data_IF_190101785600
#
_entry.id   IF_190101785600
#
_cell.length_a   1.000
_cell.length_b   1.000
_cell.length_c   1.000
_cell.angle_alpha   90.00
_cell.angle_beta   90.00
_cell.angle_gamma   90.00
#
_symmetry.space_group_name_H-M   'P 1'
#
loop_
_entity.id
_entity.type
_entity.pdbx_description
1 polymer ?
#
# COMPACT_ATOMS: atom_id res chain seq x y z
N UNK A 1 16.78 -41.88 -51.33
CA UNK A 1 15.45 -41.21 -52.39
C UNK A 1 15.20 -39.71 -52.20
N UNK A 2 15.99 -38.83 -52.88
CA UNK A 2 15.29 -38.41 -53.83
C UNK A 2 13.86 -37.17 -53.54
N UNK A 3 14.13 -36.47 -54.10
CA UNK A 3 14.35 -35.00 -55.13
C UNK A 3 14.07 -33.91 -54.67
N UNK A 4 14.02 -33.53 -54.69
CA UNK A 4 13.57 -31.63 -55.23
C UNK A 4 12.43 -30.98 -55.92
N UNK A 5 12.47 -29.83 -55.71
CA UNK A 5 12.88 -28.65 -56.34
C UNK A 5 12.49 -27.03 -55.79
N UNK A 6 13.33 -26.37 -55.83
CA UNK A 6 13.44 -25.37 -56.84
C UNK A 6 12.18 -24.17 -57.48
N UNK A 7 11.88 -23.17 -56.53
CA UNK A 7 12.46 -22.15 -57.54
C UNK A 7 11.64 -20.90 -56.90
N UNK A 8 12.76 -19.89 -57.59
CA UNK A 8 13.35 -19.06 -57.94
C UNK A 8 11.95 -18.02 -58.32
N UNK A 9 11.54 -16.85 -58.16
CA UNK A 9 11.16 -15.75 -59.37
C UNK A 9 11.40 -14.62 -58.19
N UNK A 10 12.04 -13.66 -58.25
CA UNK A 10 12.41 -12.03 -58.89
C UNK A 10 11.30 -11.24 -58.61
N UNK A 11 11.75 -9.98 -57.70
CA UNK A 11 12.16 -8.97 -57.96
C UNK A 11 10.77 -7.85 -58.37
N UNK A 12 10.38 -6.88 -57.46
CA UNK A 12 10.44 -5.69 -57.74
C UNK A 12 10.75 -4.56 -56.75
N UNK A 13 11.00 -3.47 -57.60
CA UNK A 13 11.94 -2.40 -56.63
C UNK A 13 10.54 -1.25 -57.33
N UNK A 14 10.21 -0.33 -56.20
CA UNK A 14 9.64 0.51 -56.15
C UNK A 14 9.59 1.15 -54.64
N UNK A 15 10.71 2.04 -54.37
CA UNK A 15 10.78 3.56 -54.79
C UNK A 15 9.69 4.66 -54.03
N UNK A 16 10.47 5.86 -52.98
CA UNK A 16 9.91 7.15 -53.08
C UNK A 16 9.04 7.22 -52.23
N UNK A 17 9.81 8.01 -51.38
CA UNK A 17 10.07 9.31 -50.90
C UNK A 17 9.31 9.55 -49.34
N UNK A 18 9.96 9.76 -48.44
CA UNK A 18 10.69 10.97 -47.54
C UNK A 18 9.06 12.11 -47.50
N UNK A 19 9.00 11.80 -46.14
CA UNK A 19 8.19 13.36 -45.71
C UNK A 19 8.96 13.37 -43.92
N UNK A 20 9.94 13.71 -43.46
CA UNK A 20 9.95 14.39 -42.16
C UNK A 20 9.24 15.18 -41.68
N UNK A 21 8.38 14.68 -40.96
CA UNK A 21 7.59 16.01 -39.89
C UNK A 21 8.17 15.63 -38.45
N UNK A 22 9.21 16.78 -38.83
CA UNK A 22 9.69 16.75 -36.98
C UNK A 22 8.77 17.70 -36.32
N UNK A 23 8.09 17.25 -35.15
CA UNK A 23 6.93 17.43 -35.05
C UNK A 23 7.33 17.52 -33.11
N UNK A 24 8.64 18.77 -32.79
CA UNK A 24 8.84 19.00 -31.51
C UNK A 24 7.75 19.33 -30.90
N UNK A 25 7.64 18.92 -30.04
CA UNK A 25 6.68 19.00 -28.95
C UNK A 25 6.98 18.70 -27.49
N UNK A 26 7.17 19.29 -27.20
CA UNK A 26 8.13 19.07 -25.51
C UNK A 26 6.84 20.30 -24.99
N UNK A 27 6.14 19.17 -24.29
CA UNK A 27 5.12 19.22 -23.20
C UNK A 27 5.10 18.40 -22.32
N UNK A 28 6.36 18.84 -21.55
CA UNK A 28 6.20 18.34 -20.06
C UNK A 28 4.96 19.57 -18.97
N UNK A 29 4.25 18.84 -19.15
CA UNK A 29 3.20 19.08 -18.77
C UNK A 29 3.41 17.70 -17.17
N UNK A 30 3.88 18.11 -16.18
CA UNK A 30 3.82 17.29 -15.11
C UNK A 30 2.37 16.40 -15.16
N UNK A 31 2.42 14.96 -15.26
CA UNK A 31 0.82 14.58 -15.54
C UNK A 31 0.73 13.91 -13.84
N UNK A 32 -0.18 15.06 -13.20
CA UNK A 32 -0.79 14.77 -11.94
C UNK A 32 -0.44 12.83 -11.92
N UNK A 33 -0.43 12.55 -10.80
CA UNK A 33 -0.58 10.93 -10.61
C UNK A 33 -1.80 10.41 -10.20
N UNK A 34 -2.70 9.58 -11.47
CA UNK A 34 -3.84 9.42 -11.58
C UNK A 34 -4.51 9.25 -9.76
N UNK A 35 -5.88 9.48 -9.23
CA UNK A 35 -6.21 9.39 -8.03
C UNK A 35 -6.27 7.99 -8.41
N UNK A 36 -5.43 7.88 -6.72
CA UNK A 36 -5.29 5.77 -6.38
C UNK A 36 -6.63 5.72 -5.86
N UNK A 37 -7.61 5.02 -6.97
CA UNK A 37 -8.69 4.61 -6.27
C UNK A 37 -8.72 2.81 -6.11
N UNK A 38 -7.99 2.95 -5.07
CA UNK A 38 -7.47 1.81 -4.45
C UNK A 38 -7.20 1.85 -2.73
N UNK A 39 -7.72 1.31 -2.17
CA UNK A 39 -7.96 1.15 -0.75
C UNK A 39 -6.32 0.32 -0.82
N UNK A 40 -5.07 0.91 -0.69
CA UNK A 40 -3.90 0.25 -0.49
C UNK A 40 -3.18 -0.27 0.41
N UNK A 41 -2.25 -1.19 0.74
CA UNK A 41 -1.86 -0.94 2.12
C UNK A 41 -0.87 0.19 2.15
N UNK A 42 -1.09 1.05 3.01
CA UNK A 42 -0.03 2.50 3.44
C UNK A 42 1.42 2.52 3.87
N UNK A 43 0.99 1.23 5.41
CA UNK A 43 2.30 1.27 5.80
C UNK A 43 2.02 -0.56 6.92
N UNK A 44 2.84 -0.80 7.20
CA UNK A 44 2.82 -2.11 7.87
C UNK A 44 3.32 -2.13 9.41
N UNK A 45 3.16 -2.42 10.37
CA UNK A 45 2.85 -2.13 11.99
C UNK A 45 3.27 -3.82 12.32
N UNK A 46 4.35 -4.29 13.01
CA UNK A 46 4.73 -5.62 13.32
C UNK A 46 4.69 -5.42 15.15
N UNK A 47 3.85 -6.11 15.51
CA UNK A 47 3.52 -6.66 16.64
C UNK A 47 4.87 -7.74 16.99
N UNK A 48 5.79 -7.39 18.20
CA UNK A 48 7.30 -8.62 18.29
C UNK A 48 6.99 -8.20 20.14
N UNK A 49 7.87 -9.32 20.42
CA UNK A 49 8.17 -9.50 22.11
C UNK A 49 8.44 -8.20 22.37
N UNK A 50 8.59 -7.51 22.08
CA UNK A 50 9.35 -6.24 22.75
C UNK A 50 8.06 -5.14 22.46
N UNK A 51 6.70 -5.18 21.88
CA UNK A 51 6.29 -4.16 21.45
C UNK A 51 5.95 -3.45 20.18
N UNK A 52 5.18 -2.68 19.75
CA UNK A 52 5.17 -2.85 18.08
C UNK A 52 6.20 -1.89 17.92
N UNK A 53 6.80 -2.21 16.53
CA UNK A 53 7.66 -1.50 15.19
C UNK A 53 7.21 -1.33 13.51
N UNK A 54 6.95 -0.45 13.18
CA UNK A 54 7.62 0.96 13.90
C UNK A 54 6.03 1.52 15.03
N UNK A 55 6.56 1.98 15.58
CA UNK A 55 5.55 2.95 16.65
C UNK A 55 4.91 3.94 15.97
N UNK A 56 5.22 4.48 14.94
CA UNK A 56 4.54 5.84 13.97
C UNK A 56 4.77 5.33 13.08
N UNK A 57 4.04 5.38 11.97
CA UNK A 57 3.74 5.58 10.72
C UNK A 57 2.97 6.80 9.89
N UNK A 58 3.39 7.27 8.42
CA UNK A 58 2.18 8.14 8.10
C UNK A 58 2.14 7.30 6.93
N UNK A 59 0.77 7.49 6.76
CA UNK A 59 -0.09 7.56 5.55
C UNK A 59 -0.56 8.35 4.79
N UNK A 60 -1.13 8.46 3.41
CA UNK A 60 -2.32 9.40 2.70
C UNK A 60 -3.54 8.95 3.08
N UNK A 61 -4.60 9.58 3.19
CA UNK A 61 -6.09 9.08 3.12
C UNK A 61 -6.14 8.32 2.23
N UNK A 62 -7.31 7.76 2.61
CA UNK A 62 -7.74 6.56 1.54
C UNK A 62 -6.86 5.17 1.88
N UNK A 63 -5.95 5.08 2.43
CA UNK A 63 -4.81 3.95 2.84
C UNK A 63 -5.73 3.53 4.02
N UNK A 64 -4.83 1.85 3.77
CA UNK A 64 -4.86 1.24 5.54
C UNK A 64 -3.68 0.87 5.31
N UNK A 65 -3.78 0.14 6.89
CA UNK A 65 -2.67 -0.20 7.82
C UNK A 65 -2.44 -1.47 8.15
N UNK A 66 -1.30 -2.02 7.75
CA UNK A 66 -1.21 -3.42 7.87
C UNK A 66 -0.82 -3.90 9.45
N UNK A 67 -1.48 -4.40 10.25
CA UNK A 67 -0.88 -5.27 11.64
C UNK A 67 -0.24 -6.45 11.43
N UNK A 68 0.91 -6.52 12.08
CA UNK A 68 1.29 -8.30 11.20
C UNK A 68 1.95 -8.61 12.93
N UNK A 69 1.46 -9.82 13.72
CA UNK A 69 1.93 -10.08 15.15
C UNK A 69 2.73 -11.45 15.08
N UNK A 70 4.54 -11.07 14.80
CA UNK A 70 4.71 -11.76 14.68
C UNK A 70 5.19 -12.45 16.38
N UNK A 71 4.50 -12.07 17.52
CA UNK A 71 4.91 -12.03 18.71
C UNK A 71 4.46 -13.53 19.02
N UNK A 72 4.19 -14.42 20.31
CA UNK A 72 3.75 -15.31 20.71
C UNK A 72 2.69 -14.95 21.44
N UNK A 73 2.21 -13.85 21.97
CA UNK A 73 1.19 -13.20 22.28
C UNK A 73 0.21 -12.64 21.76
N UNK A 74 -1.20 -12.43 21.89
CA UNK A 74 -2.54 -12.01 21.56
C UNK A 74 -2.29 -9.89 21.04
N UNK A 75 -2.45 -9.20 20.93
CA UNK A 75 -2.91 -8.41 21.15
C UNK A 75 -4.24 -7.64 20.29
N UNK A 76 -4.72 -7.04 21.44
CA UNK A 76 -6.19 -6.37 21.02
C UNK A 76 -5.78 -4.92 20.43
N UNK A 77 -5.79 -4.82 18.90
CA UNK A 77 -5.83 -3.40 18.42
C UNK A 77 -6.70 -2.28 18.42
N UNK A 78 -6.74 -1.16 19.45
CA UNK A 78 -8.12 -0.48 19.49
C UNK A 78 -7.58 0.89 19.61
N UNK A 79 -8.33 1.90 18.67
CA UNK A 79 -8.11 3.61 18.79
C UNK A 79 -7.77 3.80 20.64
N UNK A 80 -7.30 5.12 20.57
CA UNK A 80 -6.85 6.02 21.47
C UNK A 80 -8.68 6.72 21.82
N UNK A 81 -9.22 6.81 22.56
CA UNK A 81 -8.49 6.75 24.11
C UNK A 81 -9.46 6.06 24.84
N UNK A 82 -8.50 5.35 25.59
CA UNK A 82 -9.04 3.72 26.29
C UNK A 82 -10.09 4.74 27.46
N UNK A 83 -11.20 3.91 27.94
CA UNK A 83 -12.24 2.41 27.43
C UNK A 83 -13.09 2.88 26.07
N UNK A 84 -13.28 4.21 25.75
CA UNK A 84 -13.68 4.37 24.49
C UNK A 84 -13.85 4.24 22.88
N UNK A 85 -12.38 3.98 22.60
CA UNK A 85 -11.32 3.58 21.51
C UNK A 85 -12.78 4.44 20.25
N UNK A 86 -12.60 5.96 20.74
CA UNK A 86 -13.94 6.48 19.77
C UNK A 86 -12.97 7.76 18.62
N UNK A 87 -11.50 7.58 18.52
CA UNK A 87 -11.10 8.61 18.35
C UNK A 87 -10.59 7.96 16.50
N UNK A 88 -10.70 6.78 16.51
CA UNK A 88 -10.43 6.62 14.97
C UNK A 88 -10.97 4.84 14.81
N UNK A 89 -11.98 4.88 14.64
CA UNK A 89 -12.88 3.87 14.73
C UNK A 89 -12.10 2.73 13.68
N UNK A 90 -11.73 3.13 12.31
CA UNK A 90 -10.64 2.47 11.31
C UNK A 90 -9.78 1.61 12.05
N UNK A 91 -8.82 1.72 12.87
CA UNK A 91 -8.04 0.93 13.74
C UNK A 91 -8.90 -0.57 14.47
N UNK A 92 -10.18 -0.04 15.17
CA UNK A 92 -10.88 -1.10 15.74
C UNK A 92 -11.47 -1.99 14.98
N UNK A 93 -10.90 -2.14 13.35
CA UNK A 93 -11.74 -3.10 12.82
C UNK A 93 -10.68 -3.97 12.44
N UNK A 94 -9.07 -4.12 13.33
CA UNK A 94 -8.22 -5.20 13.57
C UNK A 94 -8.71 -5.81 14.48
N UNK A 95 -8.94 -5.88 15.75
CA UNK A 95 -9.62 -6.33 16.55
C UNK A 95 -8.10 -7.01 17.15
N UNK A 96 -8.76 -8.42 17.86
CA UNK A 96 -7.32 -9.01 18.41
C UNK A 96 -7.09 -9.97 17.34
N UNK A 97 -5.45 -9.70 17.43
CA UNK A 97 -4.62 -10.50 16.63
C UNK A 97 -4.11 -11.66 17.71
N UNK A 98 -4.35 -12.81 17.05
CA UNK A 98 -3.19 -14.01 17.59
C UNK A 98 -1.84 -14.15 16.93
N UNK A 99 -1.30 -14.84 17.73
CA UNK A 99 0.19 -15.09 16.91
C UNK A 99 -0.03 -15.13 15.75
N UNK A 100 0.86 -14.74 14.36
CA UNK A 100 1.03 -15.50 13.03
C UNK A 100 0.18 -14.49 12.52
N UNK A 101 -0.94 -13.58 13.25
CA UNK A 101 -1.93 -13.46 12.37
C UNK A 101 -1.45 -11.70 11.96
N UNK A 102 -2.59 -11.39 10.70
CA UNK A 102 -1.84 -10.31 10.03
C UNK A 102 -3.46 -9.46 9.95
N UNK A 103 -3.27 -8.94 9.57
CA UNK A 103 -4.82 -7.68 9.33
C UNK A 103 -4.79 -6.46 8.91
N UNK A 104 -5.88 -6.10 8.19
CA UNK A 104 -5.65 -4.72 7.80
C UNK A 104 -6.65 -3.35 8.59
N UNK A 105 -6.68 -2.62 8.68
CA UNK A 105 -7.63 -1.44 9.25
C UNK A 105 -8.63 -1.11 8.11
N UNK A 106 -9.85 -0.37 8.72
CA UNK A 106 -10.30 0.14 7.43
C UNK A 106 -9.77 0.93 6.93
N UNK A 107 -10.14 1.58 5.97
CA UNK A 107 -9.61 2.56 5.10
C UNK A 107 -9.80 4.05 6.21
N UNK A 108 -8.20 4.93 6.16
CA UNK A 108 -8.51 6.48 6.55
C UNK A 108 -9.01 7.32 5.57
N UNK A 109 -9.68 7.85 5.82
CA UNK A 109 -10.96 8.66 5.02
C UNK A 109 -10.61 10.12 4.96
N UNK A 110 -9.75 10.52 6.49
CA UNK A 110 -9.49 12.14 6.64
C UNK A 110 -8.37 11.82 7.48
N UNK A 111 -7.54 13.78 7.06
CA UNK A 111 -6.03 13.65 7.54
C UNK A 111 -6.23 14.11 9.17
N UNK A 112 -5.73 13.40 9.78
CA UNK A 112 -5.35 13.59 11.45
C UNK A 112 -4.59 12.45 11.79
N UNK A 113 -4.07 12.55 13.33
CA UNK A 113 -3.15 11.59 13.52
C UNK A 113 -4.15 10.64 14.71
N UNK A 114 -3.86 9.48 14.36
CA UNK A 114 -5.00 8.30 15.30
C UNK A 114 -3.74 7.64 15.88
N UNK A 115 -4.19 7.60 17.56
CA UNK A 115 -3.31 6.64 18.44
C UNK A 115 -3.90 5.50 18.63
N UNK A 116 -3.12 4.37 18.83
CA UNK A 116 -3.78 3.46 19.21
C UNK A 116 -2.66 2.16 19.88
N UNK A 117 -3.69 1.44 21.27
CA UNK A 117 -2.99 0.43 22.03
C UNK A 117 -3.75 -0.87 21.90
N UNK A 118 -2.93 -1.48 23.13
CA UNK A 118 -3.18 -2.98 23.04
C UNK A 118 -4.71 -3.29 24.31
N UNK A 119 -5.63 -3.24 23.78
CA UNK A 119 -7.04 -2.73 24.77
C UNK A 119 -6.83 -3.51 26.11
N UNK A 120 -6.18 -4.42 26.54
CA UNK A 120 -5.98 -5.47 26.95
C UNK A 120 -4.37 -4.77 28.22
N UNK A 121 -4.07 -4.52 27.38
CA UNK A 121 -2.24 -3.53 28.57
C UNK A 121 -2.52 -2.25 28.08
N UNK A 122 -3.14 -1.32 28.28
CA UNK A 122 -3.65 -0.06 27.79
C UNK A 122 -2.15 1.43 28.15
N UNK A 123 -1.95 0.48 29.75
CA UNK A 123 -0.64 1.48 29.80
C UNK A 123 0.47 1.18 29.71
N UNK A 124 0.72 -0.29 28.80
CA UNK A 124 2.03 -0.54 28.12
C UNK A 124 2.40 0.26 27.08
N UNK A 125 3.58 1.39 27.00
CA UNK A 125 4.05 2.07 25.89
C UNK A 125 4.46 1.56 25.26
N UNK A 126 5.04 0.47 25.27
CA UNK A 126 5.93 -0.51 24.53
C UNK A 126 4.43 -1.10 23.44
N UNK A 127 2.95 -1.06 23.46
CA UNK A 127 2.31 -1.51 22.76
C UNK A 127 1.28 -0.40 21.97
N UNK A 128 1.92 0.43 21.97
CA UNK A 128 1.09 1.89 21.89
C UNK A 128 1.52 2.22 20.35
N UNK A 129 0.66 3.27 19.82
CA UNK A 129 1.57 3.66 18.79
C UNK A 129 0.74 4.88 17.94
N UNK A 130 1.66 5.59 16.68
CA UNK A 130 0.41 6.47 16.06
C UNK A 130 0.41 6.51 15.28
N UNK A 131 -0.30 6.32 14.29
CA UNK A 131 -0.80 6.33 12.44
C UNK A 131 -0.97 8.12 11.82
N UNK A 132 -0.32 8.37 11.27
CA UNK A 132 -0.15 10.05 10.91
C UNK A 132 -1.07 10.03 9.79
N UNK A 133 -2.37 10.59 9.03
CA UNK A 133 -3.09 10.49 7.66
C UNK A 133 -2.66 11.70 6.89
N UNK A 134 -2.21 12.03 5.69
CA UNK A 134 -1.86 13.00 5.46
C UNK A 134 -2.90 13.24 4.11
#
# INVERSE_FOLDING_TARGET
MAINRRSLVTLALAGVALLAAQGCGDSNSPTAPPPSTGGGSGATITITATGVSPSSVTILAGQQVTFVNTSQQAMAVTSDPHPTHTDCPSINSVGTLQPGQTRLTANFTSARSCGFHDHDQPDDGSRRGTITIQ
#
